data_IF_034670497029
#
_entry.id   IF_034670497029
#
_cell.length_a   1.000
_cell.length_b   1.000
_cell.length_c   1.000
_cell.angle_alpha   90.00
_cell.angle_beta   90.00
_cell.angle_gamma   90.00
#
_symmetry.space_group_name_H-M   'P 1'
#
loop_
_entity.id
_entity.type
_entity.pdbx_description
1 polymer ?
#
# COMPACT_ATOMS: atom_id res chain seq x y z
N UNK A 1 -3.91 0.57 25.29
CA UNK A 1 -2.32 0.87 24.78
C UNK A 1 -2.84 1.98 23.55
N UNK A 2 -1.26 2.73 23.57
CA UNK A 2 -1.10 3.24 22.41
C UNK A 2 -0.33 2.54 21.41
N UNK A 3 -1.35 2.85 20.01
CA UNK A 3 -0.07 1.73 19.25
C UNK A 3 1.18 2.60 18.89
N UNK A 4 2.04 1.52 18.94
CA UNK A 4 3.26 2.26 19.04
C UNK A 4 3.91 2.79 17.54
N UNK A 5 3.74 1.72 16.40
CA UNK A 5 3.80 2.23 15.22
C UNK A 5 3.10 3.28 14.62
N UNK A 6 1.77 3.30 15.06
CA UNK A 6 0.77 4.75 14.70
C UNK A 6 1.02 5.80 15.27
N UNK A 7 2.34 5.85 16.21
CA UNK A 7 2.71 6.89 16.99
C UNK A 7 4.18 7.59 16.30
N UNK A 8 4.77 6.19 15.68
CA UNK A 8 6.07 6.59 15.03
C UNK A 8 5.82 7.02 13.42
N UNK A 9 4.63 6.68 13.27
CA UNK A 9 4.45 6.60 11.49
C UNK A 9 4.87 8.39 11.07
N UNK A 10 5.34 7.72 10.10
CA UNK A 10 5.77 9.25 9.15
C UNK A 10 5.69 9.41 7.79
N UNK A 11 5.39 8.25 7.15
CA UNK A 11 4.55 8.36 6.42
C UNK A 11 4.49 6.93 4.92
N UNK A 12 3.77 6.89 4.39
CA UNK A 12 3.09 5.54 3.32
C UNK A 12 3.61 5.47 1.63
N UNK A 13 4.94 5.27 1.23
CA UNK A 13 4.39 5.76 -0.47
C UNK A 13 4.26 4.30 -1.27
N UNK A 14 3.03 4.55 -1.75
CA UNK A 14 1.91 2.89 -2.22
C UNK A 14 1.82 3.42 -3.47
N UNK A 15 2.70 2.25 -4.12
CA UNK A 15 2.66 2.38 -6.03
C UNK A 15 1.82 0.83 -6.20
N UNK A 16 1.25 0.91 -7.52
CA UNK A 16 0.49 0.05 -7.76
C UNK A 16 0.76 0.08 -9.49
N UNK A 17 0.31 -1.29 -10.09
CA UNK A 17 0.16 -1.56 -11.68
C UNK A 17 1.04 -2.72 -12.08
N UNK A 18 1.42 -2.84 -13.33
CA UNK A 18 1.75 -4.07 -14.23
C UNK A 18 3.44 -3.40 -14.86
N UNK A 19 4.18 -4.17 -15.13
CA UNK A 19 5.63 -3.72 -15.93
C UNK A 19 6.91 -3.05 -14.92
N UNK A 20 7.26 -1.86 -16.40
CA UNK A 20 8.28 -1.19 -15.15
C UNK A 20 7.96 -0.02 -14.74
N UNK A 21 6.83 0.87 -15.07
CA UNK A 21 6.38 1.90 -14.93
C UNK A 21 5.05 1.15 -14.03
N UNK A 22 5.05 1.74 -12.83
CA UNK A 22 3.81 1.84 -12.01
C UNK A 22 3.38 3.31 -11.75
N UNK A 23 1.99 3.12 -12.91
CA UNK A 23 1.99 4.98 -12.78
C UNK A 23 0.95 5.33 -11.53
N UNK A 24 0.37 4.17 -11.26
CA UNK A 24 -0.64 4.26 -10.30
C UNK A 24 0.46 5.00 -9.02
N UNK A 25 -0.03 6.04 -8.00
CA UNK A 25 0.68 5.66 -6.69
C UNK A 25 -0.06 7.15 -6.10
N UNK A 26 0.36 6.26 -4.45
CA UNK A 26 0.07 7.75 -3.13
C UNK A 26 1.62 7.79 -2.57
N UNK A 27 1.47 9.04 -1.68
CA UNK A 27 2.44 9.55 -1.30
C UNK A 27 1.42 10.29 0.15
N UNK A 28 1.92 10.01 1.35
CA UNK A 28 0.89 10.17 2.31
C UNK A 28 1.83 11.69 2.87
N UNK A 29 2.69 11.41 2.51
CA UNK A 29 3.36 13.10 3.05
C UNK A 29 3.02 14.35 2.37
N UNK A 30 2.80 14.11 0.82
CA UNK A 30 2.81 15.09 -0.06
C UNK A 30 1.19 15.27 -0.19
N UNK A 31 0.64 14.19 0.02
CA UNK A 31 -0.76 14.14 -0.40
C UNK A 31 -0.81 14.05 -1.83
N UNK A 32 -0.01 13.22 -2.38
CA UNK A 32 0.00 13.09 -4.35
C UNK A 32 -0.70 12.21 -4.33
N UNK A 33 -1.71 11.73 -5.05
CA UNK A 33 -2.69 10.62 -5.63
C UNK A 33 -2.67 10.75 -7.05
N UNK A 34 -2.25 9.23 -8.27
CA UNK A 34 -2.13 9.77 -9.11
C UNK A 34 -2.54 7.84 -9.39
N UNK A 35 -3.81 7.46 -10.41
CA UNK A 35 -3.96 7.07 -10.93
C UNK A 35 -4.44 6.83 -12.34
N UNK A 36 -4.72 5.43 -13.33
CA UNK A 36 -5.30 5.23 -14.50
C UNK A 36 -6.77 5.20 -14.24
N UNK A 37 -7.51 5.91 -15.05
CA UNK A 37 -8.68 5.56 -15.30
C UNK A 37 -8.79 4.65 -15.98
N UNK A 38 -10.44 4.04 -16.26
CA UNK A 38 -11.13 2.77 -17.14
C UNK A 38 -10.81 3.23 -18.68
N UNK A 39 -10.36 4.93 -18.82
CA UNK A 39 -10.20 5.45 -20.26
C UNK A 39 -8.12 5.64 -20.31
N UNK A 40 -7.77 4.77 -19.60
CA UNK A 40 -6.06 5.16 -19.88
C UNK A 40 -5.92 6.56 -19.54
N UNK A 41 -6.67 6.81 -19.16
CA UNK A 41 -6.19 8.53 -18.74
C UNK A 41 -5.49 8.80 -17.10
N UNK A 42 -4.86 9.42 -17.06
CA UNK A 42 -3.78 10.02 -15.83
C UNK A 42 -4.90 10.83 -15.25
N UNK A 43 -5.25 10.44 -13.98
CA UNK A 43 -6.02 11.30 -13.24
C UNK A 43 -5.29 11.12 -11.38
N UNK A 44 -5.03 12.95 -11.45
CA UNK A 44 -4.06 13.16 -10.42
C UNK A 44 -5.02 14.15 -9.39
N UNK A 45 -4.78 13.69 -8.13
CA UNK A 45 -5.37 14.56 -6.98
C UNK A 45 -4.72 14.96 -5.96
N UNK A 46 -4.67 15.56 -4.52
CA UNK A 46 -4.21 15.81 -3.42
C UNK A 46 -4.89 15.26 -2.50
N UNK A 47 -4.63 14.77 -1.43
CA UNK A 47 -5.43 14.68 0.23
C UNK A 47 -4.09 14.10 0.82
N UNK A 48 -4.76 14.73 1.84
CA UNK A 48 -3.43 13.98 3.28
C UNK A 48 -4.38 12.25 3.84
N UNK A 49 -3.73 11.62 4.79
CA UNK A 49 -4.12 11.19 5.73
C UNK A 49 -4.55 11.53 6.26
N UNK A 50 -5.84 11.54 7.55
CA UNK A 50 -5.59 12.21 8.50
C UNK A 50 -5.10 11.08 10.02
N UNK A 51 -4.95 11.91 11.29
CA UNK A 51 -4.48 10.75 12.22
C UNK A 51 -5.45 9.72 12.47
N UNK A 52 -6.78 9.55 12.66
CA UNK A 52 -7.67 8.23 12.60
C UNK A 52 -7.27 7.56 11.54
N UNK A 53 -7.06 7.86 10.29
CA UNK A 53 -6.69 7.12 8.81
C UNK A 53 -5.60 6.57 9.24
N UNK A 54 -4.32 6.63 9.83
CA UNK A 54 -3.14 6.34 10.07
C UNK A 54 -3.27 5.30 11.48
N UNK A 55 -4.01 5.91 12.38
CA UNK A 55 -4.76 4.81 13.66
C UNK A 55 -5.09 3.82 13.11
N UNK A 56 -6.57 3.83 12.69
CA UNK A 56 -7.33 3.02 11.88
C UNK A 56 -6.01 1.89 10.66
N UNK A 57 -5.59 2.36 9.83
CA UNK A 57 -4.55 1.08 9.46
C UNK A 57 -3.53 0.46 10.09
N UNK A 58 -2.80 1.12 11.29
CA UNK A 58 -2.14 0.09 12.31
C UNK A 58 -2.88 -0.64 13.04
N UNK A 59 -3.83 -0.25 13.32
CA UNK A 59 -5.00 -1.00 14.40
C UNK A 59 -5.21 -2.51 13.64
N UNK A 60 -5.82 -2.54 12.37
CA UNK A 60 -5.65 -3.85 11.57
C UNK A 60 -4.16 -4.32 11.11
N UNK A 61 -3.64 -3.40 10.49
CA UNK A 61 -2.10 -4.57 10.52
C UNK A 61 -1.77 -5.08 11.75
N UNK A 62 -1.72 -4.72 13.11
CA UNK A 62 -1.41 -5.28 14.37
C UNK A 62 -2.74 -6.20 14.58
N UNK A 63 -3.40 -6.00 14.35
CA UNK A 63 -4.84 -7.25 14.67
C UNK A 63 -4.46 -8.64 13.93
N UNK A 64 -4.14 -8.35 12.26
CA UNK A 64 -3.75 -9.49 11.84
C UNK A 64 -2.17 -9.64 11.63
N UNK A 65 -1.55 -9.59 12.24
CA UNK A 65 0.17 -9.26 12.20
C UNK A 65 0.10 -9.31 10.64
N UNK A 66 0.17 -8.35 9.86
CA UNK A 66 0.23 -8.59 8.34
C UNK A 66 0.94 -8.08 7.98
N UNK A 67 1.80 -7.37 8.95
CA UNK A 67 3.72 -7.12 8.38
C UNK A 67 4.57 -8.27 8.77
N UNK A 68 4.86 -9.13 9.55
CA UNK A 68 5.04 -9.74 9.69
C UNK A 68 4.96 -11.23 8.75
N UNK A 69 5.66 -11.24 7.31
CA UNK A 69 5.54 -11.33 6.64
C UNK A 69 6.93 -11.24 5.84
N UNK A 70 7.53 -12.03 4.53
CA UNK A 70 8.80 -11.39 3.78
C UNK A 70 8.26 -10.12 3.18
N UNK A 71 9.52 -9.60 2.77
CA UNK A 71 9.47 -7.68 1.89
C UNK A 71 9.56 -8.71 0.23
N UNK A 72 9.53 -9.61 0.52
CA UNK A 72 9.41 -9.70 -1.51
C UNK A 72 7.97 -10.52 -1.63
N UNK A 73 7.02 -10.98 -2.15
CA UNK A 73 6.16 -11.78 -1.84
C UNK A 73 6.04 -12.42 -3.39
N UNK A 74 6.51 -12.68 -4.00
CA UNK A 74 6.83 -13.58 -5.19
C UNK A 74 6.88 -14.70 -5.59
N UNK A 75 6.51 -15.55 -7.08
CA UNK A 75 7.06 -16.75 -6.85
C UNK A 75 8.71 -17.18 -7.01
N UNK A 76 8.82 -18.08 -6.90
CA UNK A 76 10.90 -18.05 -7.73
C UNK A 76 11.07 -17.90 -8.75
N UNK A 77 12.04 -17.24 -8.89
CA UNK A 77 12.57 -16.48 -10.40
C UNK A 77 11.60 -15.82 -11.05
N UNK A 78 10.31 -15.30 -10.17
CA UNK A 78 9.48 -14.13 -10.84
C UNK A 78 10.44 -13.08 -11.31
N UNK A 79 10.04 -12.35 -12.85
CA UNK A 79 9.95 -10.87 -12.59
C UNK A 79 9.41 -10.26 -12.31
N UNK A 80 9.92 -9.57 -11.22
CA UNK A 80 9.45 -8.60 -10.38
C UNK A 80 8.91 -7.14 -11.32
N UNK A 81 9.19 -7.48 -12.58
CA UNK A 81 8.32 -6.62 -13.49
C UNK A 81 7.57 -6.86 -14.58
N UNK A 82 7.17 -7.90 -14.37
CA UNK A 82 6.42 -8.85 -15.16
C UNK A 82 4.97 -7.98 -16.13
N UNK A 83 4.81 -7.32 -17.37
CA UNK A 83 3.93 -6.49 -17.78
C UNK A 83 2.48 -7.28 -17.38
N UNK A 84 2.51 -8.31 -17.28
CA UNK A 84 0.70 -9.02 -17.04
C UNK A 84 0.65 -8.82 -15.84
N UNK A 85 1.30 -9.34 -14.68
CA UNK A 85 1.27 -9.67 -13.17
C UNK A 85 1.37 -7.97 -12.28
N UNK A 86 -0.24 -8.04 -11.57
CA UNK A 86 -0.11 -6.41 -11.36
C UNK A 86 0.76 -6.69 -9.84
N UNK A 87 1.05 -5.88 -9.54
CA UNK A 87 2.62 -5.32 -8.36
C UNK A 87 2.19 -4.60 -7.85
N UNK A 88 2.51 -4.81 -6.37
CA UNK A 88 1.79 -3.68 -5.70
C UNK A 88 3.75 -3.86 -4.91
N UNK A 89 3.40 -2.36 -4.63
CA UNK A 89 5.11 -1.77 -3.79
C UNK A 89 4.53 -0.91 -2.75
N UNK A 90 4.56 -1.25 -1.18
CA UNK A 90 4.67 -0.87 -0.20
C UNK A 90 6.10 -0.12 0.47
N UNK A 91 5.71 0.97 0.61
CA UNK A 91 7.19 1.69 2.28
C UNK A 91 6.83 2.25 3.56
N UNK A 92 6.53 1.95 4.09
CA UNK A 92 6.57 2.60 5.48
C UNK A 92 7.47 2.89 6.06
N UNK A 93 7.89 4.43 6.39
CA UNK A 93 8.33 5.32 7.04
C UNK A 93 8.07 5.75 8.26
N UNK A 94 8.95 5.05 9.19
CA UNK A 94 8.74 5.19 10.90
C UNK A 94 9.96 6.06 11.22
N UNK A 95 9.85 6.51 12.16
CA UNK A 95 11.16 7.65 13.09
C UNK A 95 12.35 7.04 13.12
N UNK A 96 12.28 5.13 13.19
CA UNK A 96 12.87 4.68 13.76
C UNK A 96 13.46 3.59 12.67
N UNK A 97 12.47 3.32 11.83
CA UNK A 97 12.54 2.23 10.92
C UNK A 97 11.54 2.23 9.39
N UNK A 98 12.31 2.19 8.31
CA UNK A 98 11.68 1.62 7.20
C UNK A 98 11.58 0.65 6.56
N UNK A 99 10.04 -0.13 6.50
CA UNK A 99 9.78 -1.34 5.97
C UNK A 99 9.43 -1.43 4.47
N UNK A 100 10.32 -1.91 3.41
CA UNK A 100 9.41 -1.80 1.99
C UNK A 100 9.30 -3.52 1.99
N UNK A 101 8.19 -3.19 0.92
CA UNK A 101 7.05 -4.58 0.17
C UNK A 101 6.91 -4.59 -0.67
N UNK A 102 7.24 -5.80 -1.57
CA UNK A 102 6.70 -5.93 -3.07
C UNK A 102 5.52 -7.38 -2.83
N UNK A 103 4.61 -7.02 -3.55
CA UNK A 103 3.38 -8.25 -3.78
C UNK A 103 3.26 -8.39 -5.43
N UNK A 104 3.61 -9.45 -5.74
CA UNK A 104 2.86 -9.95 -6.75
C UNK A 104 2.01 -10.82 -6.58
N UNK A 105 0.56 -10.17 -7.57
CA UNK A 105 -0.44 -10.88 -7.38
C UNK A 105 -1.04 -12.48 -7.36
N UNK A 106 -0.03 -12.62 -8.04
CA UNK A 106 0.27 -14.41 -8.98
C UNK A 106 1.04 -14.97 -7.71
N UNK A 107 1.24 -14.59 -7.10
CA UNK A 107 1.83 -15.49 -5.78
C UNK A 107 1.29 -16.79 -5.33
N UNK A 108 1.63 -18.01 -5.29
CA UNK A 108 0.90 -19.04 -5.26
C UNK A 108 1.59 -20.14 -3.87
N UNK A 109 3.15 -19.64 -3.50
CA UNK A 109 3.75 -20.72 -2.64
C UNK A 109 3.63 -20.76 -1.62
N UNK A 110 3.02 -19.84 -0.82
CA UNK A 110 2.02 -19.94 0.53
C UNK A 110 1.14 -19.09 0.58
N UNK A 111 -0.42 -19.74 1.09
CA UNK A 111 -1.71 -19.10 0.71
C UNK A 111 -1.52 -18.35 2.16
N UNK A 112 -1.10 -18.46 3.36
CA UNK A 112 -0.83 -17.55 4.53
C UNK A 112 -0.67 -16.60 4.54
N UNK A 113 1.01 -16.37 3.39
CA UNK A 113 1.55 -14.92 3.09
C UNK A 113 0.76 -14.30 2.05
N UNK A 114 0.22 -15.36 1.09
CA UNK A 114 -0.90 -14.58 0.21
C UNK A 114 -1.63 -13.57 0.29
N UNK A 115 -2.47 -14.14 1.76
CA UNK A 115 -3.50 -13.78 2.08
C UNK A 115 -3.14 -12.82 2.96
N UNK A 116 -1.86 -12.67 3.64
CA UNK A 116 -1.43 -11.37 4.42
C UNK A 116 -1.33 -10.87 3.42
N UNK A 117 -0.57 -10.73 2.14
CA UNK A 117 -0.05 -9.74 1.60
C UNK A 117 -1.37 -8.81 0.85
N UNK A 118 -2.32 -9.95 0.52
CA UNK A 118 -3.19 -8.82 0.21
C UNK A 118 -4.05 -8.08 1.12
N UNK A 119 -4.33 -8.76 1.94
CA UNK A 119 -4.97 -7.52 3.40
C UNK A 119 -4.22 -6.82 3.92
N UNK A 120 -3.03 -6.71 3.79
CA UNK A 120 -2.06 -5.47 3.56
C UNK A 120 -2.39 -4.31 3.02
N UNK A 121 -2.91 -4.87 1.57
CA UNK A 121 -3.03 -4.44 0.75
C UNK A 121 -3.86 -3.84 0.29
N UNK A 122 -5.83 -4.29 1.12
CA UNK A 122 -6.58 -3.57 0.97
C UNK A 122 -7.04 -2.76 2.32
N UNK A 123 -5.97 -3.16 3.32
CA UNK A 123 -5.89 -2.02 4.30
C UNK A 123 -5.81 -0.93 4.11
N UNK A 124 -4.63 -0.41 3.58
CA UNK A 124 -3.95 0.49 2.39
C UNK A 124 -4.89 0.75 1.58
N UNK A 125 -5.48 0.17 0.86
CA UNK A 125 -6.47 0.74 -0.34
C UNK A 125 -7.64 1.42 0.03
N UNK A 126 -8.12 0.63 1.36
CA UNK A 126 -9.43 1.09 1.89
C UNK A 126 -9.06 2.86 2.52
N UNK A 127 -7.91 2.84 3.18
CA UNK A 127 -7.02 4.12 4.10
C UNK A 127 -7.49 5.27 2.97
N UNK A 128 -6.36 5.51 1.99
CA UNK A 128 -6.64 5.86 0.56
C UNK A 128 -7.81 6.40 -0.28
N UNK A 129 -8.72 5.37 -0.02
CA UNK A 129 -10.08 5.47 -0.76
C UNK A 129 -11.33 6.60 0.27
N UNK A 130 -11.03 6.08 1.80
CA UNK A 130 -11.68 6.81 2.68
C UNK A 130 -11.06 8.37 2.91
N UNK A 131 -9.77 8.73 2.68
CA UNK A 131 -9.16 9.69 2.70
C UNK A 131 -9.65 10.83 1.35
N UNK A 132 -9.52 9.86 0.15
CA UNK A 132 -9.86 10.39 -1.27
C UNK A 132 -11.58 10.68 -1.76
N UNK A 133 -12.07 10.48 -0.71
CA UNK A 133 -14.19 9.99 -0.71
C UNK A 133 -14.15 11.52 -0.26
N UNK A 134 -13.75 11.86 1.22
CA UNK A 134 -13.61 12.81 2.06
C UNK A 134 -13.12 13.97 1.21
N UNK A 135 -12.16 14.15 0.66
CA UNK A 135 -11.86 14.75 -0.13
C UNK A 135 -12.73 15.64 -1.58
N UNK A 136 -13.33 14.82 -2.04
CA UNK A 136 -14.32 14.70 -3.44
C UNK A 136 -15.62 15.29 -3.02
N UNK A 137 -16.01 14.50 -1.60
CA UNK A 137 -17.35 15.23 -1.13
C UNK A 137 -17.35 16.42 -0.48
N UNK A 138 -16.30 17.32 -0.88
CA UNK A 138 -16.40 18.95 -0.06
C UNK A 138 -16.33 19.79 -1.15
#
# INVERSE_FOLDING_TARGET
>A
MRNKKAASFVSLTYKWGVGDTLQNSYNSKTGEYQFLDQNDKLIKEKFLLRTNNVIFMHSKINEQNLLNIPDIIANPQANLKDPKVLRYEFKFVYDDTTKNMIYLTNYDKDPIIGAKASALQKVVQQVITEAEERFVSR
#
